data_IF_311632790453
#
_entry.id   IF_311632790453
#
_cell.length_a   1.000
_cell.length_b   1.000
_cell.length_c   1.000
_cell.angle_alpha   90.00
_cell.angle_beta   90.00
_cell.angle_gamma   90.00
#
_symmetry.space_group_name_H-M   'P 1'
#
loop_
_entity.id
_entity.type
_entity.pdbx_description
1 polymer ?
#
# COMPACT_ATOMS: atom_id res chain seq x y z
N UNK A 1 9.93 10.02 -14.62
CA UNK A 1 8.62 8.74 -14.96
C UNK A 1 8.13 8.51 -13.31
N UNK A 2 6.86 8.40 -13.22
CA UNK A 2 6.04 8.23 -12.56
C UNK A 2 5.32 7.77 -11.96
N UNK A 3 5.58 6.92 -10.86
CA UNK A 3 5.41 5.13 -10.00
C UNK A 3 3.73 5.70 -9.31
N UNK A 4 2.60 4.33 -9.45
CA UNK A 4 1.89 4.56 -8.67
C UNK A 4 1.74 3.13 -8.00
N UNK A 5 1.89 2.87 -6.84
CA UNK A 5 2.78 2.15 -6.00
C UNK A 5 1.43 1.86 -5.06
N UNK A 6 0.48 0.77 -5.56
CA UNK A 6 -0.42 0.10 -4.53
C UNK A 6 0.26 -0.38 -3.97
N UNK A 7 -0.46 -0.32 -1.90
CA UNK A 7 -1.00 -1.06 -1.46
C UNK A 7 -2.04 -1.84 -1.35
N UNK A 8 -1.94 -2.93 -1.94
CA UNK A 8 -3.03 -3.37 -2.41
C UNK A 8 -3.96 -4.22 -1.69
N UNK A 9 -3.65 -4.72 -0.52
CA UNK A 9 -3.97 -5.56 0.64
C UNK A 9 -5.31 -4.54 1.38
N UNK A 10 -4.29 -3.04 1.03
CA UNK A 10 -5.23 -2.19 2.12
C UNK A 10 -6.52 -1.73 1.15
N UNK A 11 -6.56 -1.44 -0.41
CA UNK A 11 -7.22 -1.76 -1.69
C UNK A 11 -8.56 -2.74 -1.00
N UNK A 12 -8.13 -3.67 -0.98
CA UNK A 12 -8.80 -5.01 -1.17
C UNK A 12 -9.69 -5.14 0.33
N UNK A 13 -8.90 -4.47 1.28
CA UNK A 13 -9.53 -4.55 2.48
C UNK A 13 -10.87 -3.58 2.40
N UNK A 14 -10.43 -1.85 2.03
CA UNK A 14 -11.75 -1.62 1.55
C UNK A 14 -12.51 -1.79 1.15
N UNK A 15 -12.42 -2.22 0.06
CA UNK A 15 -13.42 -3.11 -1.11
C UNK A 15 -14.26 -4.22 0.27
N UNK A 16 -13.72 -5.01 0.97
CA UNK A 16 -14.29 -5.89 1.85
C UNK A 16 -15.46 -5.07 2.49
N UNK A 17 -15.10 -4.17 2.85
CA UNK A 17 -15.90 -3.47 3.62
C UNK A 17 -17.36 -2.46 3.37
N UNK A 18 -17.06 -1.97 1.88
CA UNK A 18 -17.79 -1.65 1.09
C UNK A 18 -19.09 -2.22 0.31
N UNK A 19 -19.97 -1.84 0.47
CA UNK A 19 -21.50 -2.52 -0.23
C UNK A 19 -21.16 -2.61 -1.35
N UNK A 20 -20.34 -3.31 -2.27
CA UNK A 20 -19.81 -3.64 -3.55
C UNK A 20 -19.42 -5.08 -3.09
N UNK A 21 -19.20 -5.69 -1.65
CA UNK A 21 -18.17 -7.24 -1.24
C UNK A 21 -19.31 -8.06 -1.50
N UNK A 22 -21.19 -8.11 -1.52
CA UNK A 22 -21.81 -9.47 -1.99
C UNK A 22 -21.68 -9.35 -3.42
N UNK A 23 -21.43 -8.98 -4.31
CA UNK A 23 -20.93 -9.18 -5.77
C UNK A 23 -20.50 -10.33 -5.78
N UNK A 24 -21.40 -11.40 -6.95
CA UNK A 24 -21.10 -12.70 -7.13
C UNK A 24 -21.32 -12.93 -8.57
N UNK A 25 -20.25 -14.02 -9.32
CA UNK A 25 -20.29 -14.45 -10.49
C UNK A 25 -21.08 -16.41 -9.86
N UNK A 26 -22.39 -16.43 -10.16
CA UNK A 26 -22.67 -17.70 -10.09
C UNK A 26 -22.42 -17.87 -8.45
N UNK A 27 -21.79 -18.73 -7.75
CA UNK A 27 -21.53 -19.14 -6.47
C UNK A 27 -20.19 -18.29 -6.15
N UNK A 28 -19.74 -17.61 -6.79
CA UNK A 28 -18.07 -16.82 -6.52
C UNK A 28 -18.33 -15.30 -6.29
N UNK A 29 -17.94 -15.40 -5.12
CA UNK A 29 -17.88 -13.79 -4.50
C UNK A 29 -16.78 -12.58 -5.35
N UNK A 30 -17.13 -11.57 -5.65
CA UNK A 30 -16.19 -11.19 -7.35
C UNK A 30 -16.17 -9.71 -6.36
N UNK A 31 -16.87 -9.26 -5.40
CA UNK A 31 -17.13 -7.68 -5.10
C UNK A 31 -15.76 -7.06 -4.48
N UNK A 32 -14.85 -7.55 -4.00
CA UNK A 32 -13.07 -6.93 -3.96
C UNK A 32 -12.92 -7.11 -5.15
N UNK A 33 -12.46 -7.88 -5.71
CA UNK A 33 -11.67 -7.21 -7.02
C UNK A 33 -12.60 -6.36 -7.66
N UNK A 34 -13.74 -6.59 -8.05
CA UNK A 34 -14.75 -5.38 -8.50
C UNK A 34 -14.05 -4.00 -7.85
N UNK A 35 -14.10 -3.97 -6.39
CA UNK A 35 -14.01 -2.41 -6.01
C UNK A 35 -12.12 -2.13 -6.15
N UNK A 36 -11.54 -3.22 -6.48
CA UNK A 36 -10.43 -3.23 -6.71
C UNK A 36 -9.85 -2.41 -8.06
N UNK A 37 -10.38 -3.21 -8.84
CA UNK A 37 -10.16 -2.48 -10.36
C UNK A 37 -11.04 -1.25 -10.50
N UNK A 38 -12.26 -1.26 -9.91
CA UNK A 38 -13.01 0.63 -9.95
C UNK A 38 -11.84 1.34 -9.10
N UNK A 39 -11.49 1.14 -7.75
CA UNK A 39 -10.43 2.30 -7.28
C UNK A 39 -9.35 2.54 -8.59
N UNK A 40 -8.44 1.23 -8.64
CA UNK A 40 -7.10 1.45 -9.71
C UNK A 40 -7.55 1.99 -10.73
N UNK A 41 -9.01 2.08 -11.84
CA UNK A 41 -9.48 3.12 -12.67
C UNK A 41 -9.37 4.68 -11.89
N UNK A 42 -9.80 4.92 -10.69
CA UNK A 42 -9.74 6.23 -10.63
C UNK A 42 -8.24 6.27 -9.73
N UNK A 43 -7.29 6.01 -9.77
CA UNK A 43 -6.00 5.98 -9.18
C UNK A 43 -5.50 6.63 -10.90
N UNK A 44 -6.07 5.80 -11.76
CA UNK A 44 -5.30 5.66 -12.65
C UNK A 44 -5.58 7.35 -13.46
N UNK A 45 -6.81 7.61 -13.57
CA UNK A 45 -7.46 8.95 -13.92
C UNK A 45 -6.77 9.95 -13.45
N UNK A 46 -6.12 9.85 -12.02
CA UNK A 46 -5.84 11.04 -11.10
C UNK A 46 -4.34 11.18 -11.39
N UNK A 47 -3.87 10.19 -11.53
CA UNK A 47 -2.32 10.35 -11.63
C UNK A 47 -1.51 9.96 -12.97
N UNK A 48 -2.78 9.52 -13.97
CA UNK A 48 -1.75 8.98 -15.19
C UNK A 48 -0.34 8.08 -15.09
N UNK A 49 -0.29 7.39 -14.18
CA UNK A 49 1.15 6.89 -13.99
C UNK A 49 1.56 6.22 -15.18
N UNK A 50 3.01 6.64 -15.07
CA UNK A 50 4.00 5.35 -16.38
C UNK A 50 4.07 4.15 -15.63
N UNK A 51 3.98 3.44 -14.85
CA UNK A 51 4.14 2.29 -14.19
C UNK A 51 3.30 2.32 -13.23
N UNK A 52 2.54 1.09 -13.01
CA UNK A 52 1.69 0.25 -11.84
C UNK A 52 2.83 -0.69 -11.02
N UNK A 53 2.92 -0.44 -9.33
CA UNK A 53 3.33 -1.79 -8.62
C UNK A 53 2.25 -2.03 -7.82
N UNK A 54 2.13 -3.28 -7.22
CA UNK A 54 1.56 -3.81 -6.06
C UNK A 54 2.10 -4.26 -5.35
N UNK A 55 1.62 -4.32 -4.11
CA UNK A 55 2.27 -4.93 -3.19
C UNK A 55 1.61 -5.48 -2.04
N UNK A 56 2.12 -6.52 -1.19
CA UNK A 56 1.37 -7.69 -0.71
C UNK A 56 1.75 -7.96 0.40
N UNK A 57 1.03 -7.70 1.64
CA UNK A 57 1.22 -8.58 3.25
C UNK A 57 1.30 -9.61 2.76
N UNK A 58 2.51 -10.52 3.74
CA UNK A 58 2.22 -11.58 4.01
C UNK A 58 1.14 -12.25 5.10
N UNK A 59 1.19 -13.85 5.32
CA UNK A 59 0.38 -13.96 6.15
C UNK A 59 1.20 -14.30 7.44
N UNK A 60 2.43 -13.96 7.35
CA UNK A 60 3.15 -14.06 9.00
C UNK A 60 4.26 -12.65 8.49
N UNK A 61 4.60 -11.96 9.99
CA UNK A 61 5.34 -10.99 9.76
C UNK A 61 6.35 -11.35 10.70
N UNK A 62 7.78 -11.06 10.08
CA UNK A 62 8.91 -11.06 11.22
C UNK A 62 9.39 -10.49 12.05
N UNK A 63 8.43 -9.20 12.61
CA UNK A 63 7.87 -8.50 13.59
C UNK A 63 7.47 -9.20 14.80
N UNK A 64 7.01 -10.31 14.63
CA UNK A 64 6.44 -11.06 15.55
C UNK A 64 7.47 -11.97 15.98
N UNK A 65 8.65 -12.56 15.41
CA UNK A 65 10.04 -12.81 16.19
C UNK A 65 10.63 -11.70 16.93
N UNK A 66 10.21 -10.54 16.77
CA UNK A 66 11.23 -9.87 17.56
C UNK A 66 10.14 -9.18 18.86
N UNK A 67 8.80 -9.02 18.72
CA UNK A 67 7.89 -8.85 19.33
C UNK A 67 6.55 -9.33 19.22
N UNK A 68 6.29 -10.59 20.15
CA UNK A 68 5.29 -12.17 19.90
C UNK A 68 3.66 -11.32 19.64
N UNK A 69 3.75 -10.50 20.44
CA UNK A 69 2.27 -9.49 20.75
C UNK A 69 1.77 -8.66 18.96
N UNK A 70 3.06 -7.99 18.45
CA UNK A 70 2.57 -7.74 17.41
C UNK A 70 1.56 -8.01 16.58
N UNK A 71 0.57 -7.38 16.25
CA UNK A 71 -0.73 -7.08 15.34
C UNK A 71 -1.98 -8.13 16.19
N UNK A 72 -1.35 -8.71 17.31
CA UNK A 72 -2.63 -9.88 18.21
C UNK A 72 -3.75 -8.97 18.40
N UNK A 73 -3.80 -8.07 18.66
CA UNK A 73 -5.38 -7.12 19.15
C UNK A 73 -6.26 -7.60 17.82
N UNK A 74 -5.61 -7.78 16.53
CA UNK A 74 -6.13 -8.45 15.75
C UNK A 74 -6.99 -9.29 15.22
N UNK A 75 -7.18 -10.20 16.28
CA UNK A 75 -6.97 -11.74 15.78
C UNK A 75 -7.86 -12.15 17.59
N UNK A 76 -8.31 -10.87 18.76
CA UNK A 76 -8.91 -11.24 19.65
C UNK A 76 -10.26 -11.45 19.74
N UNK A 77 -10.74 -11.02 18.82
CA UNK A 77 -12.50 -11.23 18.61
C UNK A 77 -13.03 -12.73 18.43
N UNK A 78 -14.15 -12.87 19.08
CA UNK A 78 -14.71 -14.29 18.92
C UNK A 78 -15.43 -14.55 17.18
N UNK A 79 -14.86 -14.85 16.21
CA UNK A 79 -15.68 -14.80 15.39
C UNK A 79 -17.02 -15.70 15.03
N UNK A 80 -18.27 -15.59 14.53
CA UNK A 80 -19.19 -16.69 14.43
C UNK A 80 -18.66 -17.73 13.06
N UNK A 81 -19.26 -18.28 13.01
CA UNK A 81 -19.01 -19.62 11.68
C UNK A 81 -18.83 -18.88 9.97
N UNK A 82 -20.13 -18.03 10.24
CA UNK A 82 -20.83 -17.17 9.20
C UNK A 82 -19.38 -16.17 8.63
N UNK A 83 -19.02 -15.52 9.80
CA UNK A 83 -17.64 -13.97 10.09
C UNK A 83 -16.55 -14.84 9.44
N UNK A 84 -16.39 -16.33 9.80
CA UNK A 84 -15.07 -17.03 9.40
C UNK A 84 -15.33 -17.18 7.84
N UNK A 85 -16.24 -18.21 7.47
CA UNK A 85 -16.69 -18.71 6.33
C UNK A 85 -16.79 -17.45 5.21
N UNK A 86 -17.27 -16.26 5.48
CA UNK A 86 -16.63 -14.46 4.73
C UNK A 86 -15.79 -14.24 4.96
N UNK A 87 -14.53 -14.19 5.87
CA UNK A 87 -13.58 -13.63 5.97
C UNK A 87 -12.56 -14.72 5.27
N UNK A 88 -13.26 -15.90 4.77
CA UNK A 88 -12.16 -16.69 3.96
C UNK A 88 -12.40 -16.71 2.58
N UNK A 89 -14.13 -16.53 2.07
CA UNK A 89 -14.32 -15.78 0.52
C UNK A 89 -13.68 -14.57 0.32
N UNK A 90 -13.57 -13.96 1.20
CA UNK A 90 -12.98 -12.47 0.81
C UNK A 90 -11.50 -12.61 0.71
N UNK A 91 -10.64 -13.42 1.44
CA UNK A 91 -9.32 -14.15 1.43
C UNK A 91 -9.22 -14.41 -0.12
N UNK A 92 -9.68 -15.55 -0.19
CA UNK A 92 -9.73 -16.13 -1.81
C UNK A 92 -9.54 -14.95 -2.59
N UNK A 93 -10.39 -14.20 -2.52
CA UNK A 93 -10.48 -13.30 -3.69
C UNK A 93 -9.26 -12.06 -3.55
N UNK A 94 -8.01 -11.95 -2.58
CA UNK A 94 -6.83 -11.52 -2.46
C UNK A 94 -5.84 -12.46 -3.35
N UNK A 95 -6.21 -13.88 -2.96
CA UNK A 95 -5.51 -14.70 -3.66
C UNK A 95 -5.31 -14.92 -5.29
N UNK A 96 -6.71 -14.53 -5.81
CA UNK A 96 -6.80 -14.88 -6.96
C UNK A 96 -6.76 -13.53 -7.61
N UNK A 97 -6.52 -12.13 -6.82
CA UNK A 97 -6.26 -11.24 -7.67
C UNK A 97 -4.40 -10.91 -7.55
N UNK A 98 -3.61 -11.22 -6.58
CA UNK A 98 -2.26 -11.39 -6.86
C UNK A 98 -1.52 -12.46 -7.51
N UNK A 99 -2.63 -13.60 -7.91
CA UNK A 99 -1.41 -14.65 -8.04
C UNK A 99 -1.96 -15.09 -9.29
N UNK A 100 -3.08 -14.86 -9.90
CA UNK A 100 -4.06 -14.99 -10.97
C UNK A 100 -4.51 -13.93 -11.92
N UNK A 101 -4.74 -13.24 -11.25
CA UNK A 101 -5.71 -11.69 -12.06
C UNK A 101 -4.85 -11.14 -13.00
N UNK A 102 -3.97 -10.33 -11.65
CA UNK A 102 -3.15 -9.39 -12.08
C UNK A 102 -1.79 -9.74 -13.21
N UNK A 103 -1.45 -11.28 -12.92
CA UNK A 103 -0.34 -11.28 -13.69
C UNK A 103 -0.70 -12.05 -15.20
N UNK A 104 -1.95 -12.57 -14.84
CA UNK A 104 -2.88 -12.75 -16.48
C UNK A 104 -2.98 -10.94 -17.41
N UNK A 105 -3.23 -10.41 -16.75
CA UNK A 105 -3.35 -9.20 -17.34
C UNK A 105 -2.14 -8.50 -17.91
N UNK A 106 -0.90 -9.49 -17.59
CA UNK A 106 0.29 -9.32 -17.46
C UNK A 106 0.96 -7.87 -16.94
N UNK A 107 0.61 -7.54 -15.67
CA UNK A 107 1.62 -6.26 -14.77
C UNK A 107 2.66 -7.61 -14.20
N UNK A 108 3.51 -7.40 -14.36
CA UNK A 108 4.76 -8.07 -13.61
C UNK A 108 5.63 -7.32 -12.33
N UNK A 109 5.09 -6.23 -12.07
CA UNK A 109 5.58 -5.40 -10.88
C UNK A 109 4.44 -5.86 -9.63
N UNK A 110 4.58 -6.59 -9.33
CA UNK A 110 3.54 -7.64 -8.71
C UNK A 110 4.16 -8.39 -7.17
N UNK A 111 4.38 -8.14 -6.20
CA UNK A 111 5.23 -7.92 -5.10
C UNK A 111 4.76 -8.77 -4.17
N UNK A 112 4.96 -9.78 -3.41
CA UNK A 112 5.26 -10.43 -2.13
C UNK A 112 5.99 -11.52 -1.56
N UNK A 113 6.42 -10.93 -0.63
CA UNK A 113 7.82 -11.80 0.03
C UNK A 113 7.04 -12.48 1.42
N UNK A 114 7.47 -13.52 1.92
CA UNK A 114 7.37 -14.03 2.97
C UNK A 114 7.89 -13.86 4.16
N UNK A 115 7.52 -13.12 5.30
CA UNK A 115 7.58 -12.61 6.33
C UNK A 115 7.37 -10.89 6.08
N UNK A 116 7.29 -10.27 5.16
CA UNK A 116 7.29 -8.73 5.39
C UNK A 116 5.78 -8.28 4.80
N UNK A 117 5.64 -7.27 4.98
CA UNK A 117 4.67 -6.57 4.77
C UNK A 117 4.70 -5.66 3.75
N UNK A 118 3.31 -5.06 3.23
CA UNK A 118 3.11 -4.37 2.16
C UNK A 118 3.85 -3.35 2.23
N UNK A 119 3.91 -2.43 3.29
CA UNK A 119 4.65 -1.13 3.54
C UNK A 119 6.05 -1.31 3.61
N UNK A 120 7.15 -2.44 3.73
CA UNK A 120 8.74 -2.75 3.77
C UNK A 120 8.77 -2.89 2.60
N UNK A 121 8.04 -3.64 1.73
CA UNK A 121 8.18 -3.51 -0.08
C UNK A 121 8.21 -2.20 -0.84
N UNK A 122 6.84 -1.19 -0.38
CA UNK A 122 6.86 -0.12 -1.00
C UNK A 122 7.89 0.66 -0.47
N UNK A 123 8.69 0.69 0.79
CA UNK A 123 9.78 1.59 1.50
C UNK A 123 11.10 0.74 0.53
N UNK A 124 11.33 -0.39 0.19
CA UNK A 124 12.27 -1.27 -0.62
C UNK A 124 12.35 -0.73 -1.88
N UNK A 125 10.86 -0.31 -2.42
CA UNK A 125 10.69 -0.13 -3.84
C UNK A 125 11.25 1.40 -4.23
N UNK A 126 10.90 2.13 -3.17
CA UNK A 126 11.09 4.04 -3.18
C UNK A 126 12.59 4.14 -3.03
N UNK A 127 13.40 3.40 -2.12
CA UNK A 127 14.60 3.88 -1.85
C UNK A 127 15.87 2.90 -2.54
N UNK A 128 15.48 2.06 -3.80
CA UNK A 128 16.15 1.61 -4.78
C UNK A 128 15.72 1.48 -6.34
N UNK A 129 15.03 2.56 -6.05
CA UNK A 129 14.59 2.82 -7.98
C UNK A 129 14.31 4.64 -7.88
N UNK A 130 14.61 5.00 -9.59
CA UNK A 130 14.27 6.07 -9.64
C UNK A 130 12.98 6.93 -10.29
N UNK A 131 12.58 7.90 -10.02
CA UNK A 131 11.39 8.32 -10.35
C UNK A 131 10.74 9.30 -9.07
N UNK A 132 9.68 9.39 -9.77
CA UNK A 132 8.34 10.11 -8.77
C UNK A 132 7.41 8.92 -8.75
N UNK A 133 7.49 9.51 -7.41
CA UNK A 133 5.83 7.95 -6.59
C UNK A 133 4.86 8.34 -6.08
N UNK A 134 3.87 7.81 -6.25
CA UNK A 134 2.96 8.34 -5.71
C UNK A 134 2.21 6.76 -5.31
N UNK A 135 2.05 6.82 -3.82
CA UNK A 135 1.98 5.87 -2.96
C UNK A 135 0.70 6.12 -2.84
N UNK A 136 0.10 4.99 -3.15
CA UNK A 136 -2.04 4.49 -2.52
C UNK A 136 -1.82 4.08 -1.42
N UNK A 137 -2.29 4.19 -0.02
CA UNK A 137 -2.27 4.15 1.08
C UNK A 137 -3.09 4.64 2.18
N UNK A 138 -3.44 4.49 3.10
CA UNK A 138 -4.43 4.74 4.46
C UNK A 138 -3.28 4.46 5.74
N UNK A 139 -2.23 3.71 5.34
CA UNK A 139 -1.44 3.69 6.61
C UNK A 139 -0.14 4.91 7.12
N UNK A 140 -0.21 5.27 7.90
CA UNK A 140 0.45 6.88 8.54
C UNK A 140 2.21 6.58 8.79
N UNK A 141 2.42 5.26 8.84
CA UNK A 141 3.53 4.67 8.87
C UNK A 141 4.62 4.83 7.92
N UNK A 142 3.95 4.94 6.60
CA UNK A 142 4.18 5.52 5.40
C UNK A 142 5.25 6.85 5.32
N UNK A 143 4.40 7.79 5.82
CA UNK A 143 5.06 9.10 6.27
C UNK A 143 5.97 9.35 6.39
N UNK A 144 6.78 8.25 6.87
CA UNK A 144 8.30 8.58 7.09
C UNK A 144 9.46 8.23 5.52
N UNK A 145 8.53 7.71 4.41
CA UNK A 145 9.00 7.40 3.12
C UNK A 145 8.42 9.18 2.05
N UNK A 146 7.69 10.31 2.78
CA UNK A 146 7.61 10.99 2.01
C UNK A 146 9.13 12.05 1.80
N UNK A 147 8.76 12.68 0.25
CA UNK A 147 10.29 13.46 0.03
C UNK A 147 9.68 14.61 -1.52
N UNK A 148 10.49 15.46 -1.22
CA UNK A 148 9.86 15.58 -2.85
C UNK A 148 9.74 14.78 -4.12
N UNK A 149 10.39 13.52 -4.46
CA UNK A 149 9.59 12.66 -5.38
C UNK A 149 8.77 11.70 -5.08
N UNK A 150 8.47 11.75 -3.33
CA UNK A 150 7.63 10.54 -3.07
C UNK A 150 6.19 11.58 -2.69
N UNK A 151 4.66 11.14 -2.78
CA UNK A 151 3.49 11.59 -2.28
C UNK A 151 2.95 10.67 -1.51
N UNK A 152 1.99 10.65 -1.44
CA UNK A 152 0.99 9.68 -0.57
C UNK A 152 -0.27 10.05 -1.18
N UNK A 153 -1.08 9.14 -1.51
CA UNK A 153 -2.96 9.27 -1.58
C UNK A 153 -3.61 8.00 -0.83
N UNK A 154 -3.92 9.26 0.03
CA UNK A 154 -4.55 8.67 1.51
C UNK A 154 -5.97 8.03 1.08
N UNK A 155 -6.06 6.81 0.76
CA UNK A 155 -7.72 6.41 0.40
C UNK A 155 -8.72 6.42 1.24
N UNK A 156 -8.79 6.77 2.78
CA UNK A 156 -9.71 7.29 3.47
C UNK A 156 -10.08 8.34 3.21
N UNK A 157 -9.19 9.63 2.62
CA UNK A 157 -10.03 10.52 2.75
C UNK A 157 -10.05 11.14 1.18
N UNK A 158 -9.20 10.20 0.74
CA UNK A 158 -9.10 10.54 -0.97
C UNK A 158 -8.42 11.54 -1.62
N UNK A 159 -7.36 12.26 -0.69
CA UNK A 159 -6.14 13.23 -0.43
C UNK A 159 -5.27 12.98 -1.38
N UNK A 160 -4.53 13.95 -1.73
CA UNK A 160 -2.91 13.72 -2.34
C UNK A 160 -2.32 14.49 -0.81
N UNK A 161 -1.19 13.65 -0.62
CA UNK A 161 -0.68 14.14 0.87
C UNK A 161 0.86 14.07 0.11
N UNK A 162 1.45 15.37 0.48
CA UNK A 162 2.42 15.46 0.09
C UNK A 162 3.82 15.36 1.71
N UNK A 163 5.41 15.66 1.09
CA UNK A 163 6.01 15.96 2.27
C UNK A 163 6.00 17.41 2.99
N UNK A 164 5.65 18.61 2.27
CA UNK A 164 4.88 19.80 2.68
C UNK A 164 3.78 19.70 3.58
N UNK A 165 2.75 19.16 3.23
CA UNK A 165 1.46 18.53 4.07
C UNK A 165 1.36 18.30 5.70
N UNK A 166 2.72 17.24 5.24
CA UNK A 166 3.36 16.64 6.78
C UNK A 166 4.20 17.77 7.31
N UNK A 167 5.08 18.58 6.63
CA UNK A 167 6.07 19.58 7.53
C UNK A 167 4.84 20.67 8.37
N UNK A 168 3.92 20.96 7.47
CA UNK A 168 3.13 21.84 7.57
C UNK A 168 2.02 21.28 9.32
N UNK A 169 1.96 19.96 8.99
CA UNK A 169 1.35 19.62 10.19
C UNK A 169 1.71 19.34 11.26
N UNK A 170 2.83 18.05 11.35
CA UNK A 170 3.73 17.87 12.58
C UNK A 170 4.88 18.81 12.68
N UNK A 171 5.21 19.84 11.77
CA UNK A 171 6.55 20.48 12.03
C UNK A 171 8.20 19.35 12.28
N UNK A 172 8.14 18.69 11.93
CA UNK A 172 9.23 17.93 11.68
C UNK A 172 9.60 17.61 9.62
N UNK A 173 10.73 17.21 10.04
CA UNK A 173 10.79 16.24 8.55
C UNK A 173 10.35 15.17 8.75
N UNK A 174 9.82 14.32 7.30
CA UNK A 174 9.49 12.92 7.13
C UNK A 174 10.06 11.95 8.13
N UNK A 175 11.85 11.94 7.31
CA UNK A 175 12.49 11.08 7.97
C UNK A 175 12.11 10.47 9.57
N UNK A 176 11.91 11.45 10.53
CA UNK A 176 11.74 12.08 11.85
C UNK A 176 10.22 11.13 12.42
N UNK A 177 9.34 10.80 11.22
CA UNK A 177 8.38 10.05 11.68
C UNK A 177 8.62 8.75 12.40
N UNK A 178 9.64 7.98 11.80
CA UNK A 178 10.20 6.93 12.49
C UNK A 178 9.97 6.96 14.19
N UNK A 179 10.71 8.35 14.43
CA UNK A 179 10.93 8.51 15.93
C UNK A 179 10.04 8.88 16.60
N UNK A 180 8.94 9.43 15.79
CA UNK A 180 7.57 9.75 16.47
C UNK A 180 6.98 8.44 16.54
N UNK A 181 6.72 7.57 16.02
CA UNK A 181 6.19 6.18 16.03
C UNK A 181 7.26 5.82 17.12
N UNK A 182 8.03 5.35 17.44
CA UNK A 182 8.89 4.70 18.20
C UNK A 182 8.52 5.41 19.62
N UNK A 183 8.53 6.38 20.01
CA UNK A 183 7.93 7.43 21.15
C UNK A 183 6.51 6.78 21.54
N UNK A 184 5.50 7.11 20.26
CA UNK A 184 4.18 7.33 20.80
C UNK A 184 3.62 5.84 20.34
N UNK A 185 3.88 5.02 19.83
CA UNK A 185 3.69 3.46 19.80
C UNK A 185 2.88 3.63 18.35
N UNK A 186 2.07 2.04 18.29
CA UNK A 186 1.30 2.14 17.32
C UNK A 186 0.22 1.42 17.95
N UNK A 187 -0.83 1.97 18.29
CA UNK A 187 -2.08 0.97 18.68
C UNK A 187 -2.41 -0.09 17.87
N UNK A 188 -2.90 0.25 16.35
CA UNK A 188 -3.11 -0.66 15.33
C UNK A 188 -2.28 -2.15 15.54
N UNK A 189 -0.61 -2.07 15.39
CA UNK A 189 -0.33 -3.09 15.46
C UNK A 189 0.17 -3.68 16.97
N UNK A 190 -0.31 -2.86 18.05
CA UNK A 190 0.01 -3.57 19.24
C UNK A 190 1.48 -3.24 19.95
N UNK A 191 1.77 -2.40 19.07
CA UNK A 191 2.69 -1.87 19.57
C UNK A 191 2.92 -0.64 20.94
N UNK A 192 2.94 -1.06 22.00
CA UNK A 192 2.79 0.31 23.26
C UNK A 192 3.67 1.26 23.29
N UNK A 193 3.56 2.73 23.28
CA UNK A 193 4.03 3.27 23.19
C UNK A 193 4.94 4.00 25.31
N UNK A 194 5.48 5.21 25.12
CA UNK A 194 5.69 5.39 26.12
C UNK A 194 4.71 6.49 27.05
N UNK A 195 4.09 6.04 28.02
CA UNK A 195 3.19 6.68 28.81
C UNK A 195 2.85 8.07 28.77
N UNK A 196 1.84 8.81 28.16
CA UNK A 196 1.70 10.00 28.46
C UNK A 196 1.94 10.22 26.64
N UNK A 197 2.68 10.09 26.05
CA UNK A 197 3.25 10.55 24.42
C UNK A 197 2.65 9.56 23.58
N UNK A 198 1.99 10.43 22.34
CA UNK A 198 1.30 10.44 21.59
C UNK A 198 2.07 11.52 20.93
N UNK A 199 1.46 10.77 19.17
CA UNK A 199 2.60 12.13 17.98
C UNK A 199 2.50 13.44 18.16
N UNK A 200 1.95 14.09 18.52
CA UNK A 200 2.33 15.56 19.27
C UNK A 200 2.55 15.89 20.22
N UNK A 201 3.01 15.13 21.18
CA UNK A 201 4.02 14.78 22.09
C UNK A 201 5.17 14.97 21.96
N UNK A 202 5.49 13.31 21.20
CA UNK A 202 6.43 12.92 20.17
C UNK A 202 7.29 13.99 19.62
N UNK A 203 6.73 15.03 18.81
CA UNK A 203 6.80 15.99 17.72
C UNK A 203 7.41 16.84 18.76
N UNK A 204 6.18 17.35 19.61
CA UNK A 204 7.43 18.60 20.15
C UNK A 204 8.38 18.22 21.31
N UNK A 205 8.37 16.48 21.48
CA UNK A 205 9.86 16.10 22.22
C UNK A 205 11.04 16.51 21.47
N UNK A 206 10.55 16.03 19.78
CA UNK A 206 12.17 16.33 19.12
C UNK A 206 12.59 17.75 18.45
N UNK A 207 11.61 18.51 18.58
CA UNK A 207 11.45 19.69 18.51
C UNK A 207 11.95 20.67 19.57
N UNK A 208 12.12 19.88 20.53
CA UNK A 208 12.70 20.72 21.95
C UNK A 208 11.43 21.56 22.41
N UNK A 209 10.21 21.80 22.14
CA UNK A 209 9.29 22.11 22.19
C UNK A 209 8.14 21.75 23.72
N UNK A 210 8.56 20.83 24.01
CA UNK A 210 7.78 20.04 24.75
C UNK A 210 8.62 20.13 26.42
N UNK A 211 7.73 21.21 27.13
CA UNK A 211 7.71 21.42 28.84
C UNK A 211 8.62 19.97 29.44
N UNK A 212 9.54 20.56 30.18
CA UNK A 212 10.62 19.64 30.83
C UNK A 212 10.11 18.97 32.00
N UNK A 213 9.05 19.79 32.53
CA UNK A 213 8.74 19.78 33.69
C UNK A 213 7.31 18.77 33.40
N UNK A 214 7.46 18.50 32.14
CA UNK A 214 5.58 17.61 31.74
C UNK A 214 6.01 16.01 32.10
N UNK A 215 4.99 14.99 32.99
CA UNK A 215 4.91 13.62 32.90
C UNK A 215 5.62 13.36 31.83
N UNK A 216 4.89 13.66 30.71
CA UNK A 216 5.41 12.98 29.32
C UNK A 216 7.20 13.24 29.33
N UNK A 217 7.90 14.42 29.40
CA UNK A 217 9.15 14.50 29.24
C UNK A 217 10.10 13.48 30.01
N UNK A 218 9.47 13.45 31.28
CA UNK A 218 10.53 12.66 32.30
C UNK A 218 9.94 11.09 31.38
N UNK A 219 9.03 10.61 31.04
CA UNK A 219 8.74 9.31 30.57
C UNK A 219 9.59 9.39 29.35
N UNK A 220 9.76 10.08 28.99
CA UNK A 220 10.76 10.10 27.44
C UNK A 220 12.12 9.79 27.43
N UNK A 221 12.73 10.89 28.72
CA UNK A 221 14.23 10.79 29.26
C UNK A 221 14.50 9.75 30.24
N UNK A 222 13.38 8.77 30.65
CA UNK A 222 13.82 7.67 31.67
C UNK A 222 14.59 6.34 30.94
N UNK A 223 14.58 5.62 31.64
CA UNK A 223 15.46 4.88 30.75
C UNK A 223 14.38 3.44 30.89
N UNK A 224 13.59 3.60 31.47
CA UNK A 224 12.24 2.99 30.72
C UNK A 224 11.56 3.16 29.17
N UNK A 225 11.78 4.91 28.79
CA UNK A 225 11.45 5.22 27.99
C UNK A 225 11.88 5.34 26.82
N UNK A 226 13.82 4.99 27.50
CA UNK A 226 14.26 4.44 26.23
C UNK A 226 14.51 3.48 25.56
N UNK A 227 14.38 2.35 26.58
CA UNK A 227 14.20 1.31 25.87
C UNK A 227 13.21 0.32 25.37
N UNK A 228 11.65 1.13 25.71
CA UNK A 228 10.52 1.43 24.64
C UNK A 228 10.52 2.17 23.31
N UNK A 229 11.70 3.29 23.46
CA UNK A 229 11.58 3.50 22.19
C UNK A 229 12.75 3.22 20.71
N UNK A 230 14.12 1.94 21.78
CA UNK A 230 14.69 1.52 20.93
C UNK A 230 14.03 0.04 20.53
N UNK A 231 12.83 -0.88 21.18
CA UNK A 231 12.24 -2.05 21.00
C UNK A 231 11.39 -1.30 19.86
N UNK A 232 10.39 -0.12 20.00
CA UNK A 232 9.59 0.33 18.76
C UNK A 232 9.94 0.91 17.48
N UNK A 233 11.46 1.25 17.47
CA UNK A 233 11.97 1.89 16.62
C UNK A 233 12.15 0.63 15.26
N UNK A 234 12.62 -0.51 15.88
CA UNK A 234 13.44 -1.74 15.29
C UNK A 234 11.98 -2.59 14.85
N UNK A 235 10.62 -2.35 15.50
CA UNK A 235 9.46 -2.10 14.44
C UNK A 235 8.75 -1.68 13.70
N UNK A 236 8.91 -0.52 13.69
CA UNK A 236 8.50 0.46 12.97
C UNK A 236 9.09 1.48 11.93
N UNK A 237 10.44 0.84 11.82
CA UNK A 237 11.24 1.53 10.93
C UNK A 237 10.67 0.94 9.71
N UNK A 238 11.14 1.88 8.46
CA UNK A 238 10.62 1.18 7.33
C UNK A 238 12.02 1.77 6.22
N UNK A 239 12.37 0.29 5.42
CA UNK A 239 11.96 -1.03 5.24
C UNK A 239 12.63 -2.10 6.44
N UNK A 240 11.66 -3.00 6.96
CA UNK A 240 11.93 -3.79 8.03
C UNK A 240 13.26 -4.82 7.69
N UNK A 241 13.98 -5.06 8.54
CA UNK A 241 15.26 -5.42 8.59
C UNK A 241 15.39 -6.51 7.65
N UNK A 242 16.21 -6.83 6.73
CA UNK A 242 15.92 -7.79 5.64
C UNK A 242 15.23 -7.87 4.29
N UNK A 243 14.46 -6.75 4.26
CA UNK A 243 13.78 -6.53 3.23
C UNK A 243 14.19 -6.78 1.99
N UNK A 244 14.06 -7.51 1.14
CA UNK A 244 14.85 -7.80 -0.40
C UNK A 244 14.65 -6.29 -1.25
N UNK A 245 15.78 -6.37 -1.47
CA UNK A 245 15.48 -5.01 -2.82
C UNK A 245 15.08 -5.29 -3.87
N UNK A 246 14.20 -4.58 -4.08
CA UNK A 246 13.57 -4.61 -5.26
C UNK A 246 13.35 -3.86 -6.21
N UNK A 247 13.62 -4.26 -7.68
CA UNK A 247 13.95 -3.52 -8.80
C UNK A 247 12.71 -3.63 -9.30
N UNK A 248 12.16 -3.01 -10.53
CA UNK A 248 11.17 -2.65 -10.76
C UNK A 248 11.24 -3.14 -12.81
N UNK A 249 10.95 -3.87 -13.06
CA UNK A 249 10.58 -4.80 -14.26
C UNK A 249 9.77 -3.93 -15.20
N UNK A 250 9.39 -4.21 -16.57
CA UNK A 250 8.54 -4.04 -17.48
C UNK A 250 7.19 -4.68 -17.09
N UNK A 251 6.64 -3.98 -17.28
CA UNK A 251 5.04 -4.84 -17.49
C UNK A 251 5.03 -5.33 -18.70
N UNK A 252 4.12 -6.57 -19.25
CA UNK A 252 3.52 -6.94 -20.82
C UNK A 252 1.94 -6.95 -20.91
N UNK A 253 1.40 -5.92 -20.54
CA UNK A 253 -0.11 -5.52 -20.64
C UNK A 253 -0.74 -5.99 -21.90
N UNK A 254 -1.92 -6.86 -21.85
CA UNK A 254 -2.93 -7.49 -22.63
C UNK A 254 -3.86 -6.85 -22.37
N UNK A 255 -4.83 -6.06 -23.21
CA UNK A 255 -6.16 -5.28 -23.15
C UNK A 255 -7.00 -6.28 -23.35
N UNK A 256 -6.62 -7.24 -24.09
CA UNK A 256 -7.51 -8.21 -24.77
C UNK A 256 -7.47 -9.20 -23.40
N UNK A 257 -6.33 -9.35 -22.58
CA UNK A 257 -6.90 -10.30 -21.42
C UNK A 257 -7.32 -9.67 -20.32
N UNK A 258 -7.18 -8.06 -19.95
CA UNK A 258 -8.07 -6.94 -19.10
C UNK A 258 -9.33 -6.98 -19.73
N UNK A 259 -9.98 -7.16 -20.67
CA UNK A 259 -11.16 -7.51 -21.33
C UNK A 259 -11.99 -8.99 -20.69
N UNK A 260 -11.05 -9.56 -20.60
CA UNK A 260 -11.54 -11.06 -20.78
C UNK A 260 -12.01 -11.31 -18.89
N UNK A 261 -10.93 -10.44 -18.43
CA UNK A 261 -10.93 -10.94 -16.89
C UNK A 261 -12.42 -9.89 -16.75
N UNK A 262 -12.69 -9.00 -17.55
CA UNK A 262 -13.83 -8.07 -16.69
C UNK A 262 -15.28 -8.86 -17.20
N UNK A 263 -15.06 -9.94 -18.25
CA UNK A 263 -16.38 -10.43 -18.81
C UNK A 263 -16.17 -11.63 -17.68
N UNK A 264 -15.20 -12.90 -17.27
CA UNK A 264 -15.33 -13.85 -16.79
C UNK A 264 -15.53 -13.53 -15.27
N UNK A 265 -15.58 -12.26 -14.91
CA UNK A 265 -16.27 -11.63 -13.46
C UNK A 265 -17.60 -11.20 -13.73
N UNK A 266 -18.00 -10.43 -14.93
CA UNK A 266 -19.05 -9.53 -15.25
C UNK A 266 -18.80 -8.23 -14.59
N UNK A 267 -17.65 -7.63 -14.55
CA UNK A 267 -17.72 -6.19 -14.09
C UNK A 267 -17.95 -5.40 -15.00
N UNK A 268 -19.65 -5.71 -15.08
CA UNK A 268 -20.17 -4.79 -16.53
C UNK A 268 -20.30 -3.22 -16.51
N UNK A 269 -19.85 -2.24 -15.76
CA UNK A 269 -19.59 -1.05 -14.99
C UNK A 269 -18.43 -0.88 -15.83
N UNK A 270 -17.25 -1.38 -15.89
CA UNK A 270 -15.97 -1.74 -16.02
C UNK A 270 -15.85 -2.02 -17.66
N UNK A 271 -16.79 -2.65 -18.11
CA UNK A 271 -16.75 -3.13 -19.63
C UNK A 271 -17.59 -2.03 -20.58
N UNK A 272 -18.18 -0.91 -20.10
CA UNK A 272 -18.96 0.30 -20.82
C UNK A 272 -18.18 0.46 -21.59
N UNK A 273 -18.60 1.04 -22.67
CA UNK A 273 -17.50 1.40 -23.79
C UNK A 273 -16.95 2.44 -23.50
N UNK A 274 -17.76 4.09 -22.81
CA UNK A 274 -17.07 5.06 -22.01
C UNK A 274 -15.69 4.60 -21.45
N UNK A 275 -15.79 3.74 -20.20
CA UNK A 275 -15.36 3.37 -19.33
C UNK A 275 -13.83 2.77 -19.57
N UNK A 276 -14.47 1.61 -20.54
CA UNK A 276 -13.02 0.51 -20.82
C UNK A 276 -12.00 0.77 -22.03
N UNK A 277 -12.75 2.00 -22.85
CA UNK A 277 -12.22 2.97 -23.80
C UNK A 277 -10.88 4.20 -22.74
N UNK A 278 -12.04 4.87 -21.76
CA UNK A 278 -10.94 5.87 -20.88
C UNK A 278 -9.56 4.63 -19.84
N UNK A 279 -9.96 3.26 -19.49
CA UNK A 279 -8.68 2.70 -18.68
C UNK A 279 -8.59 2.12 -20.12
N UNK A 280 -8.57 1.49 -21.19
CA UNK A 280 -7.22 1.12 -21.50
C UNK A 280 -6.20 2.55 -22.27
N UNK A 281 -6.86 3.88 -22.73
CA UNK A 281 -6.17 4.79 -23.08
C UNK A 281 -4.73 4.97 -21.99
N UNK A 282 -5.50 5.32 -21.14
CA UNK A 282 -4.32 5.34 -19.38
C UNK A 282 -3.43 4.31 -19.41
N UNK A 283 -3.86 3.43 -19.92
CA UNK A 283 -3.07 1.73 -19.53
C UNK A 283 -2.21 1.94 -20.67
N UNK A 284 -2.23 2.70 -22.13
CA UNK A 284 -1.51 2.74 -23.37
C UNK A 284 -0.53 3.99 -23.24
N UNK A 285 -1.10 4.69 -22.82
CA UNK A 285 -0.23 6.41 -22.45
C UNK A 285 1.58 6.22 -21.43
N UNK A 286 1.38 4.81 -20.54
CA UNK A 286 2.33 4.30 -19.71
C UNK A 286 3.51 3.84 -20.75
N UNK A 287 4.56 3.84 -20.19
CA UNK A 287 5.56 3.22 -20.32
C UNK A 287 5.26 1.06 -19.98
N UNK A 288 4.14 0.97 -20.30
CA UNK A 288 3.30 -0.64 -20.21
C UNK A 288 3.46 -1.29 -20.93
N UNK A 289 4.24 -0.53 -22.53
CA UNK A 289 4.00 -1.28 -23.67
C UNK A 289 5.79 -1.23 -24.51
N UNK A 290 6.30 -2.05 -23.83
CA UNK A 290 7.50 -3.06 -24.38
C UNK A 290 7.32 -2.57 -26.03
N UNK A 291 8.10 -1.93 -26.62
CA UNK A 291 8.05 -1.72 -27.93
C UNK A 291 8.01 -3.36 -28.70
N UNK A 292 7.05 -3.95 -29.28
CA UNK A 292 6.64 -4.81 -30.60
C UNK A 292 6.19 -3.49 -31.96
N UNK A 293 7.13 -2.69 -32.22
CA UNK A 293 6.99 -2.10 -34.12
C UNK A 293 7.51 -3.61 -34.50
N UNK A 294 6.02 -4.37 -35.08
CA UNK A 294 6.34 -5.45 -35.82
C UNK A 294 7.11 -4.45 -37.12
N UNK A 295 7.98 -4.61 -37.80
CA UNK A 295 8.74 -4.14 -38.96
C UNK A 295 7.76 -4.53 -40.09
N UNK A 296 6.75 -3.62 -40.69
CA UNK A 296 6.06 -3.51 -41.78
C UNK A 296 7.33 -3.16 -43.25
N UNK A 297 7.38 -4.60 -43.19
CA UNK A 297 8.25 -3.96 -44.72
C UNK A 297 8.00 -3.72 -45.64
N UNK A 298 8.12 -2.42 -46.26
CA UNK A 298 8.30 -1.71 -47.20
C UNK A 298 8.96 -2.51 -48.20
N UNK A 299 7.84 -3.70 -49.35
CA UNK A 299 8.24 -4.30 -50.45
C UNK A 299 8.38 -2.65 -51.46
N UNK A 300 10.09 -2.58 -51.58
CA UNK A 300 10.33 -1.73 -53.23
C UNK A 300 10.31 -2.79 -54.53
N UNK A 301 9.04 -2.19 -54.79
CA UNK A 301 9.16 -3.25 -56.64
C UNK A 301 10.04 -1.80 -57.53
N UNK A 302 11.15 -2.47 -57.48
CA UNK A 302 12.07 -2.13 -58.98
C UNK A 302 10.93 -2.60 -59.98
#
# INVERSE_FOLDING_TARGET
MKTLLLDAHSICYRAKYSPLVGLRVGNQFTGIMYGFFRELHVLLKLFTPDRIVFTWDSKGSLRKKLFPTYKENRYTRIQTAEEIAFDEACSKQFVMLRDEVIPRIGFNNNYKFEGYEADDLIASIVQNNLGDFVIASSDMDLYQLLSDRISMYLLSTKKRYTERHFIDEYEILPKQWVRVKSLAGCSSDNVGGIPHVGNKTACKFLTNRLNTESKAYHAIISNRGKSIARRNYDLVCLPFKGTPVIKLGTDALSISELKLVFLDYNFRSLLKPDVFNEIQRLLRGGSYYGEKQSGCGKSVKT
#
